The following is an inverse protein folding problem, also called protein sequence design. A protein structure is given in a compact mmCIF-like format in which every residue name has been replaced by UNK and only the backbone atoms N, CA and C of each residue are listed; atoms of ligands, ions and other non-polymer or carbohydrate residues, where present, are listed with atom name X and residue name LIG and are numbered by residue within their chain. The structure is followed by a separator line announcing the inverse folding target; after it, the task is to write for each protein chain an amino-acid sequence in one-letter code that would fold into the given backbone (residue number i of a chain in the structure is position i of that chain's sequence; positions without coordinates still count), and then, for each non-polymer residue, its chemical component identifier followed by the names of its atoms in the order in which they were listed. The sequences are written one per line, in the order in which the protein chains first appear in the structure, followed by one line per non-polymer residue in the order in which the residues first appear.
data_IF_720562555620
#
_entry.id   IF_720562555620
#
_cell.length_a   1.000
_cell.length_b   1.000
_cell.length_c   1.000
_cell.angle_alpha   90.00
_cell.angle_beta   90.00
_cell.angle_gamma   90.00
#
_symmetry.space_group_name_H-M   'P 1'
#
loop_
_entity.id
_entity.type
_entity.pdbx_description
1 polymer ?
#
# COMPACT_ATOMS: atom_id res chain seq x y z
N UNK A 1 -3.65 34.89 22.50
CA UNK A 1 -2.45 34.19 21.50
C UNK A 1 -3.05 34.04 19.79
N UNK A 2 -2.76 34.74 19.13
CA UNK A 2 -2.78 35.64 17.72
C UNK A 2 -2.86 33.88 17.01
N UNK A 3 -3.70 33.67 15.98
CA UNK A 3 -4.11 32.45 15.20
C UNK A 3 -2.68 32.61 13.99
N UNK A 4 -2.08 31.67 13.50
CA UNK A 4 -1.39 31.16 12.78
C UNK A 4 -1.78 31.81 11.57
N UNK A 5 -1.00 33.40 10.88
CA UNK A 5 -1.32 33.70 9.70
C UNK A 5 -2.11 33.00 8.69
N UNK A 6 -1.35 31.54 8.36
CA UNK A 6 -2.39 30.72 7.39
C UNK A 6 -3.42 30.42 7.91
N UNK A 7 -4.21 29.99 9.19
CA UNK A 7 -5.08 29.82 9.14
C UNK A 7 -6.14 30.85 9.12
N UNK A 8 -6.00 32.02 9.44
CA UNK A 8 -6.91 33.49 9.23
C UNK A 8 -7.26 33.24 7.15
N UNK A 9 -6.22 32.56 6.45
CA UNK A 9 -6.16 32.81 5.11
C UNK A 9 -7.39 31.51 5.18
N UNK A 10 -6.85 30.75 5.58
CA UNK A 10 -8.16 29.26 5.00
C UNK A 10 -9.20 29.62 5.16
N UNK A 11 -9.33 30.31 6.45
CA UNK A 11 -11.68 31.27 6.97
C UNK A 11 -11.56 32.13 6.11
N UNK A 12 -10.59 32.88 4.88
CA UNK A 12 -11.14 33.80 4.36
C UNK A 12 -11.56 33.16 2.59
N UNK A 13 -11.27 31.94 2.77
CA UNK A 13 -11.67 31.40 1.26
C UNK A 13 -13.02 31.14 0.83
N UNK A 14 -13.51 31.63 0.02
CA UNK A 14 -14.52 31.29 -0.33
C UNK A 14 -15.01 30.12 -1.31
N UNK A 15 -15.27 28.85 -0.80
CA UNK A 15 -15.63 27.37 -1.29
C UNK A 15 -16.85 27.29 -2.31
N UNK A 16 -17.51 28.72 -2.00
CA UNK A 16 -19.15 28.31 -2.85
C UNK A 16 -18.47 28.83 -4.80
N UNK A 17 -18.14 29.29 -4.72
CA UNK A 17 -17.24 29.84 -6.08
C UNK A 17 -16.89 29.04 -6.81
N UNK A 18 -17.14 28.61 -8.29
CA UNK A 18 -16.89 27.92 -9.41
C UNK A 18 -15.97 28.00 -9.44
N UNK A 19 -14.68 26.92 -9.83
CA UNK A 19 -13.29 26.53 -10.58
C UNK A 19 -13.41 26.36 -12.07
N UNK A 20 -12.72 27.04 -12.58
CA UNK A 20 -12.13 27.05 -14.12
C UNK A 20 -11.21 25.79 -14.17
N UNK A 21 -11.60 24.72 -15.53
CA UNK A 21 -10.38 23.49 -15.30
C UNK A 21 -10.13 23.80 -16.95
N UNK A 22 -8.58 23.70 -17.21
CA UNK A 22 -8.00 23.02 -15.72
C UNK A 22 -7.08 23.93 -14.78
N UNK A 23 -7.31 23.55 -13.38
CA UNK A 23 -6.77 24.50 -12.42
C UNK A 23 -5.80 24.89 -12.69
N UNK A 24 -5.41 26.27 -12.78
CA UNK A 24 -4.24 26.77 -12.53
C UNK A 24 -3.59 27.08 -11.15
N UNK A 25 -2.62 26.31 -10.81
CA UNK A 25 -1.89 27.05 -9.47
C UNK A 25 -0.51 27.07 -9.26
N UNK A 26 -0.52 28.25 -8.88
CA UNK A 26 0.83 29.48 -9.04
C UNK A 26 1.60 28.36 -7.56
N UNK A 27 2.80 27.68 -8.18
CA UNK A 27 3.82 27.54 -7.11
C UNK A 27 4.59 28.47 -6.22
N UNK A 28 5.35 27.94 -5.27
CA UNK A 28 6.02 28.75 -4.60
C UNK A 28 7.72 29.27 -5.09
N UNK A 29 8.20 28.48 -6.33
CA UNK A 29 8.32 29.18 -7.57
C UNK A 29 8.10 29.98 -8.54
N UNK A 30 6.95 30.79 -7.92
CA UNK A 30 5.94 31.49 -8.88
C UNK A 30 6.02 30.88 -10.20
N UNK A 31 5.98 29.52 -10.38
CA UNK A 31 5.83 28.60 -11.70
C UNK A 31 4.27 28.43 -11.77
N UNK A 32 3.18 28.68 -12.69
CA UNK A 32 1.61 28.22 -12.84
C UNK A 32 2.16 26.91 -13.45
N UNK A 33 1.19 26.17 -12.84
CA UNK A 33 0.63 24.13 -13.11
C UNK A 33 -0.01 24.64 -13.46
N UNK A 34 -0.83 23.58 -14.42
CA UNK A 34 -2.01 23.56 -14.76
C UNK A 34 -2.82 22.11 -14.83
N UNK A 35 -3.55 21.63 -14.03
CA UNK A 35 -3.93 20.31 -13.62
C UNK A 35 -4.87 20.23 -14.01
N UNK A 36 -5.46 19.05 -14.45
CA UNK A 36 -6.99 18.27 -15.03
C UNK A 36 -7.10 18.14 -13.07
N UNK A 37 -8.79 17.73 -13.32
CA UNK A 37 -9.79 17.70 -12.34
C UNK A 37 -8.73 16.42 -11.24
N UNK A 38 -8.02 15.21 -12.47
CA UNK A 38 -8.01 13.87 -10.76
C UNK A 38 -6.43 14.53 -10.74
N UNK A 39 -5.67 15.17 -11.63
CA UNK A 39 -4.40 15.44 -10.99
C UNK A 39 -4.62 16.83 -9.36
N UNK A 40 -5.84 17.92 -9.52
CA UNK A 40 -5.83 18.72 -9.06
C UNK A 40 -6.82 18.30 -7.70
N UNK A 41 -7.67 17.12 -7.73
CA UNK A 41 -7.85 16.11 -6.66
C UNK A 41 -6.41 15.43 -6.24
N UNK A 42 -5.82 14.87 -6.80
CA UNK A 42 -4.62 14.22 -6.24
C UNK A 42 -3.43 14.89 -5.37
N UNK A 43 -3.34 16.42 -5.72
CA UNK A 43 -2.40 17.35 -5.46
C UNK A 43 -2.96 17.90 -3.87
N UNK A 44 -4.09 17.88 -3.73
CA UNK A 44 -4.92 18.34 -2.26
C UNK A 44 -4.75 17.03 -1.19
N UNK A 45 -5.09 15.92 -1.72
CA UNK A 45 -5.27 14.48 -1.36
C UNK A 45 -3.53 14.25 -0.36
N UNK A 46 -2.94 14.41 -1.47
CA UNK A 46 -1.54 14.09 -0.75
C UNK A 46 -1.46 15.29 0.36
N UNK A 47 -1.45 16.57 0.32
CA UNK A 47 -1.92 17.51 1.14
C UNK A 47 -1.81 17.30 2.29
N UNK A 48 -2.74 16.46 2.65
CA UNK A 48 -3.88 16.02 3.63
C UNK A 48 -3.03 15.15 4.40
N UNK A 49 -2.91 13.97 4.15
CA UNK A 49 -1.82 13.03 4.14
C UNK A 49 -0.57 13.58 4.76
N UNK A 50 0.17 14.42 4.00
CA UNK A 50 1.62 14.88 4.01
C UNK A 50 1.37 16.06 6.11
N UNK A 51 0.18 16.48 6.05
CA UNK A 51 -0.70 17.55 6.67
C UNK A 51 0.63 17.38 7.97
N UNK A 52 0.51 16.29 8.50
CA UNK A 52 1.35 16.09 9.98
C UNK A 52 3.25 15.84 10.12
N UNK A 53 3.71 15.26 8.68
CA UNK A 53 4.89 15.39 8.63
C UNK A 53 5.25 16.90 8.34
N UNK A 54 4.06 18.05 7.58
CA UNK A 54 4.70 19.59 7.20
C UNK A 54 4.82 20.22 8.72
N UNK A 55 3.76 20.00 9.38
CA UNK A 55 3.35 21.22 10.62
C UNK A 55 3.28 20.68 11.97
N UNK A 56 4.35 20.91 13.00
CA UNK A 56 3.97 20.82 13.99
C UNK A 56 3.15 21.10 14.69
N UNK A 57 2.11 21.85 15.14
CA UNK A 57 0.93 22.79 15.60
C UNK A 57 -0.46 21.62 14.87
N UNK A 58 -0.95 21.18 15.65
CA UNK A 58 -1.93 20.31 15.97
C UNK A 58 -3.40 21.01 14.98
N UNK A 59 -3.54 22.75 15.50
CA UNK A 59 -4.57 23.59 15.27
C UNK A 59 -4.36 23.40 13.67
N UNK A 60 -3.48 23.61 13.06
CA UNK A 60 -2.11 24.07 11.70
C UNK A 60 -2.49 22.81 10.97
N UNK A 61 -2.38 21.59 11.14
CA UNK A 61 -2.77 20.26 10.29
C UNK A 61 -3.96 20.36 10.54
N UNK A 62 -5.19 20.36 11.66
CA UNK A 62 -6.12 20.24 11.52
C UNK A 62 -6.99 21.38 10.29
N UNK A 63 -6.31 22.63 10.73
CA UNK A 63 -6.87 23.40 9.64
C UNK A 63 -6.76 23.46 7.76
N UNK A 64 -5.39 22.93 7.76
CA UNK A 64 -4.80 22.30 6.40
C UNK A 64 -5.69 21.03 5.99
N UNK A 65 -6.22 20.02 6.78
CA UNK A 65 -6.64 19.22 6.07
C UNK A 65 -8.40 19.25 5.86
N UNK A 66 -8.96 20.16 6.96
CA UNK A 66 -10.08 21.43 6.70
C UNK A 66 -10.40 21.83 5.05
N UNK A 67 -9.13 22.43 5.11
CA UNK A 67 -8.92 23.47 4.04
C UNK A 67 -9.12 22.82 2.78
N UNK A 68 -8.45 21.20 2.48
CA UNK A 68 -8.46 20.69 1.25
C UNK A 68 -9.52 20.16 1.05
N UNK A 69 -10.13 19.33 2.29
CA UNK A 69 -11.31 18.65 2.01
C UNK A 69 -12.38 19.23 1.27
N UNK A 70 -12.57 20.82 1.75
CA UNK A 70 -13.10 21.53 1.16
C UNK A 70 -12.65 22.36 -0.21
N UNK A 71 -11.85 22.17 -0.18
CA UNK A 71 -11.28 22.14 -2.08
C UNK A 71 -11.45 21.70 -2.62
N UNK A 72 -11.21 19.69 -2.77
CA UNK A 72 -11.82 18.56 -2.79
C UNK A 72 -13.32 18.72 -3.32
N UNK A 73 -13.75 19.08 -2.02
CA UNK A 73 -15.34 19.22 -2.40
C UNK A 73 -15.93 20.28 -3.91
N UNK A 74 -15.25 20.98 -3.46
CA UNK A 74 -15.56 22.34 -4.44
C UNK A 74 -15.37 22.49 -6.09
N UNK A 75 -13.77 21.63 -6.31
CA UNK A 75 -13.45 21.17 -7.65
C UNK A 75 -14.27 20.37 -8.17
N UNK A 76 -14.92 19.11 -7.19
CA UNK A 76 -16.22 17.94 -7.70
C UNK A 76 -16.61 18.58 -8.19
N UNK A 77 -17.89 19.67 -6.93
CA UNK A 77 -18.84 20.14 -7.70
C UNK A 77 -18.71 21.22 -9.22
N UNK A 78 -17.74 21.89 -9.16
CA UNK A 78 -17.43 22.65 -10.24
C UNK A 78 -17.03 21.82 -11.44
N UNK A 79 -16.72 20.96 -11.31
CA UNK A 79 -16.43 19.29 -12.36
C UNK A 79 -17.82 19.62 -13.18
N UNK A 80 -18.22 18.62 -12.05
CA UNK A 80 -19.74 18.30 -12.51
C UNK A 80 -20.87 19.38 -12.90
N UNK A 81 -20.58 20.30 -12.66
CA UNK A 81 -21.08 21.78 -12.97
C UNK A 81 -20.79 21.80 -14.72
N UNK A 82 -19.35 22.23 -14.80
CA UNK A 82 -18.96 22.13 -15.52
C UNK A 82 -19.32 20.84 -17.29
N UNK A 83 -19.73 20.02 -16.62
CA UNK A 83 -19.84 18.48 -17.58
C UNK A 83 -21.36 18.84 -17.82
N UNK A 84 -22.02 19.79 -17.10
CA UNK A 84 -23.64 20.21 -17.63
C UNK A 84 -24.85 19.19 -16.83
N UNK A 85 -23.86 18.76 -15.46
CA UNK A 85 -24.50 17.96 -13.92
C UNK A 85 -24.42 18.69 -13.19
N UNK A 86 -25.92 18.67 -12.74
CA UNK A 86 -26.32 19.60 -11.47
C UNK A 86 -26.72 19.06 -10.24
N UNK A 87 -26.79 19.39 -9.31
CA UNK A 87 -27.00 18.86 -7.79
C UNK A 87 -28.78 18.60 -8.08
N UNK A 88 -29.31 17.80 -8.03
CA UNK A 88 -30.87 17.29 -8.06
C UNK A 88 -31.43 18.29 -6.74
N UNK A 89 -32.73 19.20 -7.26
CA UNK A 89 -33.21 19.97 -6.10
C UNK A 89 -34.07 18.94 -4.95
N UNK A 90 -33.67 18.95 -3.94
CA UNK A 90 -34.39 18.28 -2.99
C UNK A 90 -34.52 16.72 -2.95
N UNK A 91 -33.45 16.02 -3.17
CA UNK A 91 -33.54 14.26 -2.95
C UNK A 91 -33.39 14.10 -1.83
N UNK A 92 -34.09 12.69 -1.63
CA UNK A 92 -34.02 11.69 -0.08
C UNK A 92 -33.20 10.98 -0.31
N UNK A 93 -32.28 10.39 0.35
CA UNK A 93 -31.82 8.92 0.40
C UNK A 93 -30.27 9.68 -0.22
N UNK A 94 -30.01 8.52 -1.06
CA UNK A 94 -28.41 8.22 -1.36
C UNK A 94 -28.42 9.99 -2.29
N UNK A 95 -29.19 10.33 -3.53
CA UNK A 95 -29.27 11.46 -3.37
C UNK A 95 -29.45 12.74 -2.85
N UNK A 96 -29.64 12.75 -1.26
CA UNK A 96 -28.86 13.81 -0.34
C UNK A 96 -27.94 13.89 -0.05
N UNK A 97 -27.28 13.14 -0.65
CA UNK A 97 -25.95 12.66 0.28
C UNK A 97 -24.74 13.70 -0.45
N UNK A 98 -23.41 13.51 0.18
CA UNK A 98 -21.89 14.18 0.00
C UNK A 98 -22.04 13.37 -1.32
N UNK A 99 -22.43 12.44 -1.81
CA UNK A 99 -21.87 11.80 -3.30
C UNK A 99 -23.26 11.84 -4.61
N UNK A 100 -24.50 12.47 -4.10
CA UNK A 100 -25.33 12.47 -4.94
C UNK A 100 -25.18 13.18 -6.09
N UNK A 101 -24.39 14.12 -6.33
CA UNK A 101 -24.08 14.97 -7.44
C UNK A 101 -23.10 14.17 -8.41
N UNK A 102 -22.40 13.56 -7.85
CA UNK A 102 -21.51 12.80 -8.85
C UNK A 102 -22.02 11.15 -9.50
N UNK A 103 -22.59 10.74 -8.26
CA UNK A 103 -23.38 9.12 -9.01
C UNK A 103 -25.13 9.92 -9.61
N UNK A 104 -25.55 10.68 -9.77
CA UNK A 104 -26.40 11.18 -11.10
C UNK A 104 -25.60 11.30 -11.95
N UNK A 105 -24.16 12.66 -11.94
CA UNK A 105 -23.66 12.49 -13.43
C UNK A 105 -23.24 11.10 -13.75
N UNK A 106 -22.97 10.19 -12.92
CA UNK A 106 -22.35 8.66 -13.71
C UNK A 106 -23.48 8.16 -14.26
N UNK A 107 -24.93 8.25 -13.55
CA UNK A 107 -25.57 7.39 -14.06
C UNK A 107 -26.60 8.54 -15.61
N UNK A 108 -26.33 9.87 -15.66
CA UNK A 108 -26.56 10.51 -16.91
C UNK A 108 -25.80 10.36 -17.81
N UNK A 109 -24.33 9.82 -17.38
CA UNK A 109 -23.45 9.69 -18.42
C UNK A 109 -23.77 8.56 -18.78
N UNK A 110 -23.69 7.39 -18.40
CA UNK A 110 -23.72 5.94 -18.39
C UNK A 110 -25.12 5.66 -19.64
N UNK A 111 -26.42 6.44 -18.92
CA UNK A 111 -27.50 5.80 -19.45
C UNK A 111 -28.11 7.11 -20.61
N UNK A 112 -27.19 8.16 -20.59
CA UNK A 112 -27.90 9.15 -21.91
C UNK A 112 -29.10 9.61 -21.77
N UNK A 113 -29.38 10.59 -22.41
CA UNK A 113 -30.60 11.36 -22.48
C UNK A 113 -31.91 10.79 -23.08
N UNK A 114 -31.73 9.44 -23.63
CA UNK A 114 -32.54 8.92 -23.96
C UNK A 114 -33.48 7.29 -22.84
N UNK A 115 -32.86 7.18 -21.81
CA UNK A 115 -33.26 6.37 -20.68
C UNK A 115 -33.80 6.75 -19.60
N UNK A 116 -34.32 8.13 -19.52
CA UNK A 116 -35.86 8.82 -18.87
C UNK A 116 -34.56 9.17 -17.37
N UNK A 117 -35.39 10.07 -16.74
CA UNK A 117 -35.15 10.61 -15.32
C UNK A 117 -34.01 9.66 -14.27
N UNK A 118 -32.52 9.62 -14.59
CA UNK A 118 -31.87 9.16 -13.53
C UNK A 118 -32.33 9.38 -12.32
N UNK A 119 -33.28 10.39 -11.92
CA UNK A 119 -33.47 11.00 -10.57
C UNK A 119 -34.90 10.37 -10.41
N UNK A 120 -35.42 9.71 -10.77
CA UNK A 120 -36.70 8.30 -10.63
C UNK A 120 -36.33 7.06 -10.41
N UNK A 121 -35.06 6.66 -10.82
CA UNK A 121 -34.48 5.68 -9.99
C UNK A 121 -34.80 4.74 -8.48
N UNK A 122 -35.33 3.78 -8.43
CA UNK A 122 -35.30 3.63 -6.78
C UNK A 122 -34.24 2.72 -6.36
N UNK A 123 -33.37 3.43 -5.49
CA UNK A 123 -32.32 3.29 -5.17
C UNK A 123 -32.40 2.59 -3.48
N UNK A 124 -31.90 1.13 -3.67
CA UNK A 124 -32.44 0.58 -2.27
C UNK A 124 -30.86 0.78 -1.67
N UNK A 125 -30.33 0.67 -0.39
CA UNK A 125 -29.16 0.70 -0.01
C UNK A 125 -29.13 -1.04 0.41
N UNK A 126 -28.02 -1.91 0.01
CA UNK A 126 -27.44 -3.03 0.23
C UNK A 126 -26.57 -2.96 0.80
N UNK A 127 -27.06 -3.31 2.11
CA UNK A 127 -26.55 -3.69 3.59
C UNK A 127 -24.91 -4.54 3.10
N UNK A 128 -23.86 -4.23 2.66
CA UNK A 128 -22.96 -4.56 2.28
C UNK A 128 -21.54 -4.26 3.00
N UNK A 129 -20.75 -4.36 4.13
CA UNK A 129 -19.88 -4.04 4.28
C UNK A 129 -18.95 -3.10 3.87
N UNK A 130 -17.52 -2.70 3.45
CA UNK A 130 -16.83 -1.51 3.65
C UNK A 130 -17.08 -0.88 2.00
N UNK A 131 -18.38 -0.98 1.29
CA UNK A 131 -18.48 -0.44 -0.07
C UNK A 131 -20.11 -0.09 0.44
N UNK A 132 -20.01 1.19 0.02
CA UNK A 132 -21.74 1.39 -0.13
C UNK A 132 -22.55 1.16 -1.52
N UNK A 133 -23.09 0.07 -1.67
CA UNK A 133 -24.41 -0.42 -2.68
C UNK A 133 -25.43 -0.13 -2.76
N UNK A 134 -26.33 -0.14 -3.96
CA UNK A 134 -27.34 0.27 -4.22
C UNK A 134 -28.01 -0.47 -4.88
N UNK A 135 -29.12 -1.17 -4.87
CA UNK A 135 -29.82 -1.80 -6.42
C UNK A 135 -30.40 -0.80 -7.06
N UNK A 136 -30.44 -0.59 -8.28
CA UNK A 136 -30.77 0.37 -9.09
C UNK A 136 -31.66 -0.13 -10.03
N UNK A 137 -32.95 0.35 -10.10
CA UNK A 137 -34.13 -0.09 -11.35
C UNK A 137 -34.46 1.53 -12.08
N UNK A 138 -34.49 1.02 -13.45
CA UNK A 138 -34.92 1.96 -14.44
C UNK A 138 -34.90 1.61 -15.43
N UNK A 139 -35.36 2.22 -16.75
CA UNK A 139 -35.61 1.48 -18.10
C UNK A 139 -35.10 0.69 -18.57
N UNK A 140 -33.28 1.25 -18.38
CA UNK A 140 -32.15 0.51 -19.13
C UNK A 140 -31.52 -0.96 -18.10
N UNK A 141 -32.13 -0.90 -17.42
CA UNK A 141 -32.19 -2.44 -16.30
C UNK A 141 -33.61 -2.45 -15.26
N UNK A 142 -34.54 -3.11 -16.47
CA UNK A 142 -35.95 -3.39 -16.09
C UNK A 142 -35.89 -4.18 -14.74
N UNK A 143 -34.88 -5.34 -14.84
CA UNK A 143 -34.52 -6.21 -13.73
C UNK A 143 -33.50 -6.19 -12.51
N UNK A 144 -33.17 -4.96 -12.72
CA UNK A 144 -32.62 -4.14 -11.90
C UNK A 144 -30.91 -4.06 -11.91
N UNK A 145 -30.24 -3.39 -11.55
CA UNK A 145 -28.47 -3.53 -11.64
C UNK A 145 -28.14 -3.40 -10.41
N UNK A 146 -27.31 -3.20 -9.69
CA UNK A 146 -26.35 -2.81 -8.58
C UNK A 146 -25.74 -1.58 -9.04
N UNK A 147 -25.27 -0.59 -8.24
CA UNK A 147 -24.30 0.62 -8.41
C UNK A 147 -23.41 0.13 -7.06
N UNK A 148 -22.34 0.28 -7.04
CA UNK A 148 -20.96 0.11 -5.80
C UNK A 148 -20.65 1.62 -5.73
N UNK A 149 -20.24 1.65 -4.79
CA UNK A 149 -19.24 3.46 -5.03
C UNK A 149 -18.44 2.80 -3.86
N UNK A 150 -17.44 3.46 -3.81
CA UNK A 150 -16.18 3.28 -3.29
C UNK A 150 -15.51 4.80 -2.83
N UNK A 151 -15.55 5.42 -1.82
CA UNK A 151 -14.78 6.59 -1.50
C UNK A 151 -13.10 6.24 -1.02
N UNK A 152 -12.61 6.58 -2.12
CA UNK A 152 -10.75 6.45 -1.95
C UNK A 152 -10.08 7.09 -1.48
N UNK A 153 -10.74 7.40 -0.22
CA UNK A 153 -9.87 8.27 1.03
C UNK A 153 -8.42 7.90 1.33
N UNK A 154 -7.75 9.38 0.76
CA UNK A 154 -6.15 8.89 0.74
C UNK A 154 -5.49 8.41 2.21
N UNK A 155 -6.25 8.93 3.15
CA UNK A 155 -5.76 9.13 4.35
C UNK A 155 -6.70 8.19 5.57
N UNK A 156 -8.08 7.41 4.74
CA UNK A 156 -8.49 5.96 5.01
C UNK A 156 -7.75 5.03 5.21
N UNK A 157 -8.21 3.74 5.82
CA UNK A 157 -7.34 2.55 5.63
C UNK A 157 -7.09 2.29 4.36
N UNK A 158 -6.25 1.49 3.82
CA UNK A 158 -6.58 1.22 2.25
C UNK A 158 -7.15 0.30 1.60
N UNK A 159 -8.44 -0.26 2.82
CA UNK A 159 -9.33 -1.34 2.18
C UNK A 159 -9.89 -0.76 1.37
N UNK A 160 -10.40 0.23 1.24
CA UNK A 160 -11.70 0.99 0.05
C UNK A 160 -10.60 0.89 -1.37
N UNK A 161 -9.48 0.97 -1.61
CA UNK A 161 -9.21 0.49 -2.66
C UNK A 161 -9.01 -0.95 -2.90
N UNK A 162 -8.52 -1.51 -1.66
CA UNK A 162 -8.50 -2.89 -1.83
C UNK A 162 -9.77 -3.36 -2.03
N UNK A 163 -10.88 -3.57 -1.28
CA UNK A 163 -12.08 -3.45 -1.70
C UNK A 163 -12.25 -3.09 -3.13
N UNK A 164 -12.31 -2.09 -4.02
CA UNK A 164 -12.34 -2.00 -5.30
C UNK A 164 -11.84 -2.96 -6.39
N UNK A 165 -10.49 -3.54 -6.27
CA UNK A 165 -10.02 -3.95 -7.03
C UNK A 165 -10.43 -5.56 -6.76
N UNK A 166 -10.70 -6.03 -5.48
CA UNK A 166 -11.53 -6.83 -5.07
C UNK A 166 -12.98 -7.37 -5.73
N UNK A 167 -13.51 -6.16 -5.68
CA UNK A 167 -14.70 -5.94 -6.47
C UNK A 167 -14.61 -6.21 -7.92
N UNK A 168 -14.11 -5.60 -8.79
CA UNK A 168 -13.24 -5.04 -9.94
C UNK A 168 -12.82 -6.57 -10.53
N UNK A 169 -12.22 -7.63 -9.65
CA UNK A 169 -11.68 -9.13 -9.87
C UNK A 169 -13.06 -10.01 -9.74
N UNK A 170 -13.69 -9.74 -9.01
CA UNK A 170 -14.66 -10.28 -9.15
C UNK A 170 -15.83 -10.54 -10.02
N UNK A 171 -16.06 -9.06 -10.11
CA UNK A 171 -17.05 -9.05 -11.39
C UNK A 171 -16.26 -9.20 -12.74
N UNK A 172 -14.89 -9.29 -12.86
CA UNK A 172 -14.19 -9.68 -14.60
C UNK A 172 -14.38 -11.27 -14.59
N UNK A 173 -14.13 -12.15 -13.29
CA UNK A 173 -14.40 -13.28 -13.55
C UNK A 173 -15.40 -13.86 -13.86
N UNK A 174 -16.33 -13.42 -13.16
CA UNK A 174 -17.73 -13.41 -13.74
C UNK A 174 -18.11 -13.03 -15.05
N UNK A 175 -17.66 -11.97 -16.09
CA UNK A 175 -17.86 -11.88 -17.14
C UNK A 175 -18.29 -12.82 -18.49
N UNK A 176 -17.84 -14.10 -18.24
CA UNK A 176 -18.01 -15.14 -18.73
C UNK A 176 -18.68 -16.33 -18.55
N UNK A 177 -20.02 -16.02 -16.86
CA UNK A 177 -20.62 -17.02 -16.27
C UNK A 177 -22.38 -16.67 -15.93
N UNK A 178 -22.63 -17.24 -17.11
CA UNK A 178 -24.21 -17.60 -16.97
C UNK A 178 -25.20 -17.31 -15.85
N UNK A 179 -25.56 -16.09 -15.38
CA UNK A 179 -26.38 -15.88 -14.78
C UNK A 179 -25.65 -14.77 -13.81
N UNK A 180 -24.03 -14.81 -13.76
CA UNK A 180 -23.68 -14.37 -12.89
C UNK A 180 -23.51 -12.54 -13.04
N UNK A 181 -22.74 -11.95 -12.17
CA UNK A 181 -23.32 -10.19 -12.01
C UNK A 181 -21.86 -10.30 -12.43
N UNK A 182 -22.03 -8.96 -13.34
CA UNK A 182 -21.45 -8.75 -14.30
C UNK A 182 -21.18 -6.91 -14.64
N UNK A 183 -19.68 -6.52 -14.49
CA UNK A 183 -19.79 -5.11 -14.82
C UNK A 183 -20.51 -4.57 -15.63
N UNK A 184 -21.30 -3.83 -16.09
CA UNK A 184 -21.82 -3.02 -17.10
C UNK A 184 -20.45 -1.81 -17.61
N UNK A 185 -20.15 -0.72 -16.48
CA UNK A 185 -19.20 -0.06 -17.01
C UNK A 185 -18.97 0.53 -15.51
N UNK A 186 -17.87 1.14 -15.29
CA UNK A 186 -17.33 2.13 -14.14
C UNK A 186 -16.41 3.11 -14.38
N UNK A 187 -16.47 3.75 -13.53
CA UNK A 187 -15.44 5.23 -13.35
C UNK A 187 -14.56 4.85 -12.41
N UNK A 188 -13.71 5.79 -12.62
CA UNK A 188 -12.49 6.19 -11.53
C UNK A 188 -11.96 6.97 -11.33
N UNK A 189 -12.24 7.84 -10.43
CA UNK A 189 -11.46 9.43 -10.32
C UNK A 189 -11.03 9.22 -8.85
N UNK A 190 -9.94 10.25 -8.41
CA UNK A 190 -8.49 9.79 -8.06
C UNK A 190 -9.59 9.76 -6.18
N UNK A 191 -10.78 9.87 -6.08
CA UNK A 191 -11.39 10.14 -4.72
C UNK A 191 -12.24 9.18 -4.79
N UNK A 192 -13.06 8.91 -5.77
CA UNK A 192 -13.96 8.02 -5.94
C UNK A 192 -13.89 6.99 -7.16
N UNK A 193 -14.59 5.72 -6.83
CA UNK A 193 -14.92 4.82 -8.01
C UNK A 193 -16.56 4.99 -8.03
N UNK A 194 -17.23 4.41 -9.21
CA UNK A 194 -18.81 3.74 -9.04
C UNK A 194 -18.58 2.74 -9.98
N UNK A 195 -19.26 1.76 -9.83
CA UNK A 195 -19.73 0.48 -10.56
C UNK A 195 -20.64 0.39 -10.47
N UNK A 196 -21.59 0.16 -12.21
CA UNK A 196 -22.65 -0.56 -12.43
C UNK A 196 -22.51 -2.13 -13.26
N UNK A 197 -23.29 -3.08 -11.92
CA UNK A 197 -23.06 -4.04 -12.69
C UNK A 197 -24.47 -4.79 -12.82
N UNK A 198 -24.69 -5.88 -13.27
CA UNK A 198 -25.82 -6.82 -13.11
C UNK A 198 -26.16 -7.96 -13.98
N UNK A 199 -26.78 -8.63 -13.82
CA UNK A 199 -26.97 -10.25 -14.36
C UNK A 199 -27.13 -10.19 -15.56
N UNK A 200 -27.97 -9.31 -16.19
CA UNK A 200 -28.62 -9.40 -17.42
C UNK A 200 -27.76 -8.48 -19.03
N UNK A 201 -27.93 -9.27 -20.28
CA UNK A 201 -27.76 -8.38 -20.95
C UNK A 201 -27.31 -6.32 -21.08
N UNK A 202 -26.07 -6.15 -21.36
CA UNK A 202 -26.51 -4.53 -21.18
C UNK A 202 -25.78 -4.27 -22.63
N UNK A 203 -26.73 -3.01 -23.11
CA UNK A 203 -26.76 -2.51 -24.26
C UNK A 203 -26.62 -1.24 -24.22
N UNK A 204 -25.89 -0.78 -23.13
CA UNK A 204 -25.28 0.57 -22.86
C UNK A 204 -23.77 0.43 -23.01
N UNK A 205 -23.04 1.60 -22.77
CA UNK A 205 -21.55 1.38 -22.61
C UNK A 205 -20.82 0.52 -21.80
N UNK A 206 -20.08 -0.10 -22.08
CA UNK A 206 -18.92 -1.22 -21.46
C UNK A 206 -17.82 -1.08 -20.60
N UNK A 207 -17.22 -1.40 -20.07
CA UNK A 207 -15.96 -1.38 -19.24
C UNK A 207 -15.71 0.29 -18.63
N UNK A 208 -14.56 0.63 -18.01
CA UNK A 208 -14.38 1.50 -17.69
C UNK A 208 -14.29 3.43 -18.10
N UNK A 209 -15.25 3.95 -17.90
CA UNK A 209 -15.24 5.38 -18.96
C UNK A 209 -14.42 6.15 -17.77
N UNK A 210 -13.45 6.44 -18.68
CA UNK A 210 -12.34 7.59 -18.66
C UNK A 210 -13.30 8.95 -18.55
N UNK A 211 -14.07 9.25 -17.65
CA UNK A 211 -14.88 10.49 -17.59
C UNK A 211 -14.17 11.50 -17.30
N UNK A 212 -12.59 11.27 -16.90
CA UNK A 212 -11.91 12.30 -17.38
C UNK A 212 -11.07 13.01 -18.46
N UNK A 213 -11.72 13.00 -19.71
CA UNK A 213 -10.82 13.28 -20.42
C UNK A 213 -11.00 14.99 -20.98
N UNK A 214 -10.18 15.57 -20.10
CA UNK A 214 -9.99 16.83 -20.36
C UNK A 214 -8.28 16.38 -21.28
N UNK A 215 -8.19 17.59 -21.95
CA UNK A 215 -7.17 17.77 -23.51
C UNK A 215 -5.64 17.25 -22.43
N UNK A 216 -5.26 16.42 -23.14
CA UNK A 216 -3.83 15.97 -22.32
C UNK A 216 -2.69 16.74 -22.38
N UNK A 217 -2.42 16.84 -21.44
CA UNK A 217 -1.14 18.14 -21.17
C UNK A 217 0.00 17.60 -21.69
N UNK A 218 0.72 18.57 -22.80
CA UNK A 218 2.29 18.11 -23.17
C UNK A 218 3.07 17.32 -22.38
N UNK A 219 3.55 16.03 -23.70
CA UNK A 219 4.06 14.95 -22.85
C UNK A 219 4.22 14.36 -21.59
N UNK A 220 3.42 13.22 -21.47
CA UNK A 220 3.45 12.31 -20.08
C UNK A 220 4.93 11.55 -19.63
N UNK A 221 5.50 12.43 -19.04
CA UNK A 221 6.75 11.94 -18.13
C UNK A 221 6.47 10.78 -17.98
N UNK A 222 7.13 9.77 -18.57
CA UNK A 222 7.03 8.04 -18.72
C UNK A 222 7.61 8.16 -16.66
N UNK A 223 6.20 7.49 -16.13
CA UNK A 223 6.64 7.50 -14.63
C UNK A 223 7.42 6.80 -14.37
N UNK A 224 7.37 5.95 -15.48
CA UNK A 224 8.06 4.65 -15.08
C UNK A 224 10.02 4.99 -15.41
N UNK A 225 10.22 5.91 -16.23
CA UNK A 225 11.00 6.29 -16.56
C UNK A 225 11.92 7.43 -15.49
N UNK A 226 10.54 8.08 -14.90
CA UNK A 226 10.97 9.09 -13.71
C UNK A 226 11.62 8.65 -12.70
N UNK A 227 11.42 7.10 -12.50
CA UNK A 227 11.40 6.47 -11.22
C UNK A 227 12.45 5.98 -11.62
N UNK A 228 13.29 5.43 -12.68
CA UNK A 228 14.15 4.76 -12.55
C UNK A 228 15.64 6.25 -12.62
N UNK A 229 15.20 7.35 -13.19
CA UNK A 229 16.32 7.67 -13.04
C UNK A 229 16.29 8.82 -11.33
N UNK A 230 15.30 9.02 -11.00
CA UNK A 230 15.43 9.33 -9.66
C UNK A 230 15.80 7.85 -8.50
N UNK A 231 15.67 6.94 -9.25
CA UNK A 231 16.64 5.85 -7.90
C UNK A 231 17.82 6.23 -8.11
N UNK A 232 18.26 5.97 -9.46
CA UNK A 232 19.39 5.93 -9.73
C UNK A 232 20.58 7.76 -9.23
N UNK A 233 19.78 8.68 -8.91
CA UNK A 233 20.18 9.59 -8.24
C UNK A 233 19.78 9.81 -6.78
N UNK A 234 19.52 8.31 -5.78
CA UNK A 234 19.31 7.88 -4.93
C UNK A 234 18.17 8.51 -3.90
N UNK A 235 17.35 9.08 -4.76
CA UNK A 235 16.21 9.42 -4.39
C UNK A 235 15.08 8.18 -4.68
N UNK A 236 15.75 7.62 -3.52
CA UNK A 236 14.22 6.21 -3.36
C UNK A 236 13.06 6.41 -3.01
N UNK A 237 12.93 7.41 -2.18
CA UNK A 237 11.15 7.62 -1.69
C UNK A 237 10.63 8.42 -2.97
N UNK A 238 10.96 9.14 -3.72
CA UNK A 238 10.70 9.81 -5.04
C UNK A 238 10.15 8.67 -6.01
N UNK A 239 11.43 7.67 -6.39
CA UNK A 239 11.46 6.84 -7.02
C UNK A 239 10.01 5.82 -6.81
N UNK A 240 9.66 5.48 -5.39
CA UNK A 240 8.78 4.80 -5.02
C UNK A 240 7.47 5.70 -5.11
N UNK A 241 7.43 7.06 -5.23
CA UNK A 241 6.21 7.49 -5.44
C UNK A 241 5.71 7.86 -6.84
N UNK A 242 6.43 7.99 -7.91
CA UNK A 242 6.43 7.52 -9.21
C UNK A 242 5.88 6.36 -9.35
N UNK A 243 6.26 5.04 -9.16
CA UNK A 243 5.98 3.78 -9.52
C UNK A 243 4.48 3.78 -8.67
N UNK A 244 4.20 4.20 -7.59
CA UNK A 244 2.95 4.26 -6.84
C UNK A 244 1.75 4.91 -7.99
N UNK A 245 2.11 6.38 -8.24
CA UNK A 245 1.20 7.04 -9.28
C UNK A 245 1.24 6.19 -10.83
N UNK A 246 2.09 5.25 -10.92
CA UNK A 246 2.45 4.59 -12.70
C UNK A 246 1.26 3.16 -12.34
N UNK A 247 1.45 2.65 -11.11
CA UNK A 247 0.46 1.52 -10.92
C UNK A 247 -0.62 1.72 -10.89
N UNK A 248 -1.37 3.04 -10.31
CA UNK A 248 -2.29 4.06 -10.03
C UNK A 248 -2.78 4.10 -11.46
N UNK A 249 -2.31 4.51 -12.67
CA UNK A 249 -2.59 4.34 -14.24
C UNK A 249 -2.95 3.29 -14.64
N UNK A 250 -2.02 2.24 -14.17
CA UNK A 250 -2.00 0.81 -14.98
C UNK A 250 -1.69 -0.36 -14.03
N UNK A 251 -2.63 -0.94 -13.33
CA UNK A 251 -2.32 -2.12 -12.15
C UNK A 251 -2.26 -2.78 -12.45
N UNK A 252 -1.81 -3.49 -14.40
CA UNK A 252 -1.66 -4.58 -14.42
C UNK A 252 -0.13 -5.25 -14.93
N UNK A 253 0.47 -3.98 -15.66
CA UNK A 253 2.09 -3.76 -14.71
C UNK A 253 2.39 -4.48 -13.86
N UNK A 254 3.05 -5.69 -14.09
CA UNK A 254 3.54 -6.99 -13.10
C UNK A 254 4.98 -5.40 -12.71
N UNK A 255 5.81 -5.42 -13.80
CA UNK A 255 7.15 -4.71 -13.55
C UNK A 255 6.94 -3.66 -12.67
N UNK A 256 5.94 -2.52 -12.77
CA UNK A 256 6.11 -1.49 -11.76
C UNK A 256 5.41 -1.97 -10.72
N UNK A 257 4.56 -3.37 -10.05
CA UNK A 257 4.93 -3.82 -9.03
C UNK A 257 5.66 -4.39 -8.20
N UNK A 258 6.93 -4.91 -9.11
CA UNK A 258 7.56 -5.71 -8.70
C UNK A 258 8.95 -4.23 -8.32
N UNK A 259 9.20 -3.63 -9.28
CA UNK A 259 9.92 -2.34 -8.98
C UNK A 259 9.28 -1.41 -7.70
N UNK A 260 8.32 -1.29 -7.25
CA UNK A 260 7.63 -0.51 -6.51
C UNK A 260 7.76 -1.26 -5.33
N UNK A 261 7.39 -2.66 -5.04
CA UNK A 261 7.52 -3.45 -4.03
C UNK A 261 9.32 -3.66 -3.25
N UNK A 262 10.01 -3.88 -4.13
CA UNK A 262 11.64 -3.49 -3.96
C UNK A 262 11.63 -2.14 -3.62
N UNK A 263 11.56 -1.14 -4.21
CA UNK A 263 11.90 0.32 -4.01
C UNK A 263 11.45 0.55 -2.50
N UNK A 264 10.15 -0.07 -2.25
CA UNK A 264 9.62 0.18 -0.87
C UNK A 264 10.65 -0.40 -0.01
N UNK A 265 10.66 -1.59 0.29
CA UNK A 265 11.70 -2.23 1.19
C UNK A 265 12.96 -2.08 1.17
N UNK A 266 13.58 -1.37 0.04
CA UNK A 266 14.69 -0.35 -0.24
C UNK A 266 14.71 1.02 0.46
N UNK A 267 13.78 1.72 0.53
CA UNK A 267 13.07 2.72 1.65
C UNK A 267 12.91 2.70 2.88
N UNK A 268 13.03 1.12 3.27
CA UNK A 268 12.80 1.21 4.90
C UNK A 268 11.37 1.01 5.39
N UNK A 269 10.26 1.07 3.57
CA UNK A 269 9.10 1.42 3.98
C UNK A 269 8.32 -0.13 3.47
N UNK A 270 8.52 -0.78 4.59
CA UNK A 270 7.83 -2.23 4.98
C UNK A 270 5.89 -1.76 4.14
N UNK A 271 5.65 -1.53 5.14
CA UNK A 271 3.85 -0.76 4.82
C UNK A 271 3.53 -0.85 3.31
N UNK A 272 4.37 -0.02 2.76
CA UNK A 272 4.17 0.28 1.32
C UNK A 272 4.42 -0.85 0.23
N UNK A 273 5.75 -1.52 0.62
CA UNK A 273 5.94 -2.56 0.20
C UNK A 273 5.39 -4.03 -0.10
N UNK A 274 4.53 -4.33 1.02
CA UNK A 274 3.59 -5.03 0.97
C UNK A 274 2.21 -5.06 0.50
N UNK A 275 1.95 -3.41 0.46
CA UNK A 275 0.82 -2.63 -0.51
C UNK A 275 0.89 -3.02 -1.88
N UNK A 276 2.21 -2.93 -2.52
CA UNK A 276 2.37 -2.71 -4.18
C UNK A 276 2.29 -3.95 -4.45
N UNK A 277 3.15 -4.71 -3.55
CA UNK A 277 3.05 -6.57 -3.68
C UNK A 277 1.84 -7.40 -3.47
N UNK A 278 0.68 -6.92 -2.91
CA UNK A 278 -0.41 -7.68 -2.54
C UNK A 278 -0.91 -6.81 -3.85
N UNK A 279 -1.15 -5.60 -3.95
CA UNK A 279 -1.80 -5.48 -5.44
C UNK A 279 -1.40 -5.33 -6.71
N UNK A 280 -0.47 -5.97 -7.09
CA UNK A 280 0.64 -6.45 -8.02
C UNK A 280 -0.05 -7.74 -8.48
N UNK A 281 -0.02 -8.66 -6.73
CA UNK A 281 -0.39 -10.08 -6.80
C UNK A 281 -2.03 -10.28 -7.38
N UNK A 282 -3.25 -9.62 -7.26
CA UNK A 282 -4.25 -9.27 -7.59
C UNK A 282 -4.52 -9.14 -9.75
N UNK A 283 -3.04 -8.51 -9.82
CA UNK A 283 -2.86 -8.49 -11.49
C UNK A 283 -2.14 -9.65 -11.58
N UNK A 284 -1.33 -10.42 -11.16
CA UNK A 284 -0.66 -11.43 -11.35
C UNK A 284 -0.22 -12.49 -10.13
N UNK A 285 -1.20 -13.35 -9.65
CA UNK A 285 -1.49 -14.07 -8.47
C UNK A 285 -0.45 -15.22 -8.49
N UNK A 286 0.49 -15.72 -9.60
CA UNK A 286 1.08 -16.59 -9.59
C UNK A 286 2.58 -15.73 -9.85
N UNK A 287 2.63 -14.98 -9.59
CA UNK A 287 4.06 -13.87 -9.50
C UNK A 287 5.17 -14.30 -8.29
N UNK A 288 5.94 -15.55 -8.37
CA UNK A 288 6.82 -15.68 -7.24
C UNK A 288 7.65 -14.34 -6.72
N UNK A 289 8.11 -13.19 -7.48
CA UNK A 289 8.89 -12.35 -7.05
C UNK A 289 8.11 -11.35 -6.20
N UNK A 290 6.62 -11.27 -6.28
CA UNK A 290 5.90 -10.79 -5.56
C UNK A 290 5.16 -10.83 -4.46
N UNK A 291 5.23 -12.38 -4.12
CA UNK A 291 4.59 -12.89 -3.12
C UNK A 291 6.22 -12.74 -2.30
N UNK A 292 7.66 -13.08 -3.08
CA UNK A 292 8.82 -13.09 -2.07
C UNK A 292 8.66 -11.46 -1.35
N UNK A 293 8.38 -10.70 -1.91
CA UNK A 293 8.46 -8.86 -1.70
C UNK A 293 7.37 -9.12 -0.32
N UNK A 294 6.37 -9.28 -0.58
CA UNK A 294 4.69 -9.09 0.43
C UNK A 294 5.82 -10.26 1.44
N UNK A 295 6.01 -11.07 1.31
CA UNK A 295 6.28 -12.12 2.58
C UNK A 295 7.71 -10.91 3.36
N UNK A 296 8.31 -10.83 2.32
CA UNK A 296 9.78 -9.89 3.20
C UNK A 296 9.49 -8.67 4.47
N UNK A 297 8.09 -8.08 3.47
CA UNK A 297 7.66 -6.74 3.87
C UNK A 297 6.91 -7.66 4.74
N UNK A 298 6.25 -8.23 5.16
CA UNK A 298 5.50 -8.64 6.35
C UNK A 298 6.57 -9.18 7.71
N UNK A 299 7.61 -9.78 7.21
CA UNK A 299 8.46 -10.23 8.28
C UNK A 299 9.35 -8.92 8.69
N UNK A 300 9.26 -7.64 7.84
CA UNK A 300 9.88 -6.42 8.28
C UNK A 300 9.22 -5.86 9.25
N UNK A 301 8.24 -6.68 9.32
CA UNK A 301 6.74 -5.65 10.57
C UNK A 301 6.61 -6.17 11.48
N UNK A 302 7.28 -7.15 11.60
CA UNK A 302 7.27 -8.62 12.54
C UNK A 302 6.08 -9.62 12.15
N UNK A 303 5.59 -9.70 11.18
CA UNK A 303 4.28 -10.93 10.99
C UNK A 303 4.56 -11.46 10.20
N UNK A 304 6.01 -12.55 10.37
CA UNK A 304 6.51 -13.90 9.80
C UNK A 304 5.51 -14.79 9.68
N UNK A 305 4.48 -15.17 10.39
CA UNK A 305 3.38 -16.05 10.58
C UNK A 305 2.54 -15.62 9.09
N UNK A 306 1.94 -14.53 8.86
CA UNK A 306 1.26 -14.41 7.93
C UNK A 306 2.35 -14.37 6.68
N UNK A 307 3.18 -14.25 6.40
CA UNK A 307 4.49 -15.00 5.35
C UNK A 307 4.17 -16.00 5.00
N UNK A 308 4.02 -17.15 6.12
CA UNK A 308 4.31 -18.26 5.49
C UNK A 308 3.23 -19.18 4.17
N UNK A 309 2.46 -19.03 4.28
CA UNK A 309 1.45 -19.37 2.89
C UNK A 309 1.97 -18.81 1.56
N UNK A 310 2.37 -17.46 1.65
CA UNK A 310 2.93 -16.94 0.14
C UNK A 310 4.04 -17.12 -0.68
N UNK A 311 4.86 -18.79 0.29
CA UNK A 311 6.05 -19.42 0.25
C UNK A 311 6.40 -20.01 -0.48
N UNK A 312 5.40 -20.59 -1.82
CA UNK A 312 5.32 -21.23 -2.41
C UNK A 312 6.29 -22.03 -3.60
N UNK A 313 7.47 -21.28 -3.92
CA UNK A 313 8.14 -21.85 -5.18
C UNK A 313 9.31 -22.31 -4.09
N UNK A 314 9.97 -23.54 -4.70
CA UNK A 314 10.91 -24.18 -4.47
C UNK A 314 12.35 -23.93 -4.34
N UNK A 315 12.59 -23.16 -5.45
CA UNK A 315 13.93 -22.44 -5.45
C UNK A 315 13.78 -20.60 -4.17
N UNK A 316 12.70 -20.48 -3.74
CA UNK A 316 12.64 -19.35 -3.38
C UNK A 316 13.05 -20.15 -1.75
N UNK A 317 12.00 -21.31 -1.41
CA UNK A 317 12.40 -21.76 -0.21
C UNK A 317 13.71 -21.75 1.07
N UNK A 318 14.73 -21.53 0.35
CA UNK A 318 16.09 -21.48 1.17
C UNK A 318 16.29 -20.06 1.61
N UNK A 319 16.20 -19.15 1.06
CA UNK A 319 15.59 -17.51 1.29
C UNK A 319 15.29 -17.12 2.20
N UNK A 320 13.71 -17.78 2.05
CA UNK A 320 12.33 -17.64 2.78
C UNK A 320 12.95 -18.17 4.50
N UNK A 321 13.61 -19.44 4.43
CA UNK A 321 13.49 -20.48 5.36
C UNK A 321 14.11 -19.55 5.94
N UNK A 322 15.38 -18.83 5.50
CA UNK A 322 16.66 -17.86 6.18
C UNK A 322 15.78 -16.41 6.65
N UNK A 323 14.51 -16.01 6.21
CA UNK A 323 14.36 -15.29 6.41
C UNK A 323 13.74 -15.02 7.63
N UNK A 324 12.65 -15.96 7.73
CA UNK A 324 12.25 -17.05 9.04
C UNK A 324 12.94 -17.07 9.81
N UNK A 325 14.42 -17.31 9.59
CA UNK A 325 15.18 -18.24 10.77
C UNK A 325 15.67 -16.50 11.45
N UNK A 326 16.05 -15.79 11.19
CA UNK A 326 16.52 -13.95 11.37
C UNK A 326 15.45 -13.66 12.43
N UNK A 327 14.47 -13.77 11.79
CA UNK A 327 13.32 -13.45 12.51
C UNK A 327 12.75 -14.17 13.85
N UNK A 328 12.67 -14.64 13.78
CA UNK A 328 12.64 -16.35 15.23
C UNK A 328 14.20 -16.13 15.84
N UNK A 329 15.62 -15.87 15.51
CA UNK A 329 15.77 -15.39 16.30
C UNK A 329 16.24 -14.05 16.39
N UNK A 330 15.55 -13.13 16.12
CA UNK A 330 14.96 -11.79 16.84
C UNK A 330 14.17 -11.77 17.65
N UNK A 331 13.58 -12.74 17.86
CA UNK A 331 12.95 -12.89 18.65
C UNK A 331 12.85 -13.70 20.17
N UNK A 332 14.28 -14.25 19.56
CA UNK A 332 15.07 -14.83 20.65
C UNK A 332 14.34 -16.44 20.86
N UNK A 333 13.98 -16.70 19.87
CA UNK A 333 13.27 -18.39 19.84
C UNK A 333 14.40 -19.01 19.10
N UNK A 334 15.19 -19.14 19.65
CA UNK A 334 16.68 -20.00 18.96
C UNK A 334 16.46 -21.29 18.34
N UNK A 335 15.87 -22.38 19.25
CA UNK A 335 15.15 -23.60 18.78
C UNK A 335 14.73 -23.64 17.12
N UNK A 336 13.59 -22.72 17.54
CA UNK A 336 12.80 -22.71 16.28
C UNK A 336 14.07 -21.99 14.48
N UNK A 337 14.36 -20.83 15.21
CA UNK A 337 15.49 -20.11 14.41
C UNK A 337 16.53 -21.81 13.61
N UNK A 338 17.04 -22.01 14.53
CA UNK A 338 17.81 -23.16 14.10
C UNK A 338 17.28 -24.21 13.35
N UNK A 339 16.23 -24.66 13.54
CA UNK A 339 15.67 -25.65 12.69
C UNK A 339 14.64 -24.79 11.41
N UNK A 340 14.44 -23.67 11.64
CA UNK A 340 14.35 -22.74 9.85
C UNK A 340 15.58 -22.64 9.36
N UNK A 341 17.28 -22.56 10.06
CA UNK A 341 18.16 -22.19 9.16
C UNK A 341 18.22 -23.72 8.48
N UNK A 342 18.23 -24.83 9.36
CA UNK A 342 18.12 -26.10 8.65
C UNK A 342 17.55 -26.61 7.72
N UNK A 343 16.25 -26.02 7.52
CA UNK A 343 15.56 -26.59 6.73
C UNK A 343 15.94 -25.31 5.14
N UNK A 344 16.05 -24.11 5.44
CA UNK A 344 16.80 -23.51 4.44
C UNK A 344 17.84 -24.34 3.98
N UNK A 345 18.47 -25.05 4.33
CA UNK A 345 20.11 -25.83 3.94
C UNK A 345 19.81 -26.95 3.25
N UNK A 346 18.71 -27.77 3.34
CA UNK A 346 18.20 -29.16 3.07
C UNK A 346 17.54 -28.78 1.75
N UNK A 347 17.12 -27.64 1.25
CA UNK A 347 16.15 -27.48 -0.22
C UNK A 347 17.20 -26.92 -1.48
N UNK A 348 18.22 -26.77 -1.00
CA UNK A 348 19.20 -25.91 -1.84
C UNK A 348 20.39 -26.57 -2.56
N UNK A 349 20.37 -26.35 -3.94
CA UNK A 349 21.59 -26.98 -5.28
C UNK A 349 22.47 -26.50 -4.22
N UNK A 350 23.90 -27.51 -4.84
CA UNK A 350 24.90 -26.83 -4.90
C UNK A 350 25.29 -25.54 -5.27
N UNK A 351 24.61 -24.79 -6.49
CA UNK A 351 24.48 -23.42 -7.25
C UNK A 351 24.17 -22.13 -6.23
N UNK A 352 23.81 -22.57 -5.30
CA UNK A 352 23.31 -21.37 -4.07
C UNK A 352 24.54 -21.01 -3.22
N UNK A 353 25.94 -20.79 -3.13
CA UNK A 353 26.45 -20.49 -2.46
C UNK A 353 26.53 -19.71 -1.55
N UNK A 354 25.41 -18.44 -1.36
CA UNK A 354 24.55 -17.57 -1.36
C UNK A 354 23.75 -18.28 0.19
N UNK A 355 23.04 -19.21 0.34
CA UNK A 355 22.28 -19.78 1.62
C UNK A 355 23.47 -20.31 2.55
N UNK A 356 24.45 -21.18 2.02
CA UNK A 356 25.34 -21.80 2.78
C UNK A 356 26.66 -20.27 3.31
N UNK A 357 26.40 -19.91 2.91
CA UNK A 357 27.12 -19.04 3.95
C UNK A 357 26.11 -17.83 4.66
N UNK A 358 25.03 -17.47 3.88
CA UNK A 358 24.01 -17.11 4.94
C UNK A 358 23.60 -17.97 6.31
N UNK A 359 23.50 -19.49 5.92
CA UNK A 359 22.87 -20.27 7.01
C UNK A 359 24.24 -20.22 8.37
N UNK A 360 25.88 -20.21 7.57
CA UNK A 360 26.71 -20.97 8.38
C UNK A 360 26.54 -19.33 9.86
N UNK A 361 26.71 -17.86 9.34
CA UNK A 361 26.24 -16.67 9.53
C UNK A 361 25.20 -16.98 10.83
N UNK A 362 23.47 -17.73 10.54
CA UNK A 362 22.45 -17.71 11.51
C UNK A 362 23.10 -18.57 12.64
N UNK A 363 24.04 -19.97 12.00
CA UNK A 363 24.48 -20.81 12.77
C UNK A 363 25.63 -20.40 13.98
N UNK A 364 26.42 -19.13 13.49
CA UNK A 364 27.76 -18.54 14.06
C UNK A 364 26.80 -17.85 14.98
N UNK A 365 25.66 -16.89 14.76
CA UNK A 365 24.92 -16.37 15.43
C UNK A 365 23.89 -16.92 16.81
N UNK A 366 23.54 -18.24 16.05
CA UNK A 366 22.84 -18.99 17.14
C UNK A 366 23.84 -19.54 18.26
N UNK A 367 24.77 -19.69 17.33
CA UNK A 367 25.78 -20.92 18.87
C UNK A 367 26.39 -19.81 19.88
N UNK A 368 26.86 -17.98 19.27
CA UNK A 368 27.29 -17.40 19.97
C UNK A 368 26.48 -17.14 21.52
N UNK A 369 24.93 -16.87 20.76
CA UNK A 369 23.49 -17.22 22.04
C UNK A 369 23.34 -18.16 22.63
N UNK A 370 23.56 -19.06 22.20
CA UNK A 370 23.84 -20.22 23.59
C UNK A 370 24.82 -20.28 23.96
N UNK A 371 26.61 -20.08 23.67
CA UNK A 371 27.40 -19.99 24.62
C UNK A 371 27.29 -18.80 25.68
N UNK A 372 26.46 -17.41 25.10
CA UNK A 372 26.19 -16.44 26.17
C UNK A 372 25.19 -16.70 27.52
N UNK A 373 24.06 -17.62 26.93
CA UNK A 373 23.07 -17.92 27.65
C UNK A 373 24.02 -19.36 28.55
N UNK A 374 24.74 -20.01 28.16
CA UNK A 374 25.45 -20.71 28.86
C UNK A 374 26.44 -20.82 30.30
N UNK A 375 26.96 -19.76 29.94
CA UNK A 375 27.70 -18.81 29.73
C UNK A 375 27.30 -18.56 31.40
N UNK A 376 25.95 -17.16 31.36
CA UNK A 376 25.52 -16.90 32.09
C UNK A 376 24.96 -17.63 33.55
N UNK A 377 24.54 -18.98 32.66
CA UNK A 377 23.81 -20.45 33.74
C UNK A 377 24.90 -20.45 34.70
N UNK A 378 26.01 -20.64 34.09
CA UNK A 378 27.19 -21.21 35.02
C UNK A 378 27.89 -20.32 35.86
N UNK A 379 27.93 -19.36 35.69
CA UNK A 379 28.63 -18.10 36.33
C UNK A 379 27.06 -17.88 37.39
N UNK A 380 26.07 -18.14 37.23
CA UNK A 380 25.04 -18.24 38.64
C UNK A 380 25.02 -19.16 39.52
N UNK A 381 25.20 -20.26 38.77
CA UNK A 381 25.81 -21.20 39.40
C UNK A 381 27.12 -21.29 40.43
N UNK A 382 27.90 -20.93 40.05
CA UNK A 382 29.50 -20.60 40.26
C UNK A 382 29.16 -19.26 41.77
N UNK A 383 28.64 -18.22 41.53
CA UNK A 383 28.31 -17.13 42.28
C UNK A 383 27.47 -17.56 43.25
N UNK A 384 26.24 -18.70 43.39
CA UNK A 384 25.27 -19.59 44.42
C UNK A 384 26.48 -20.38 45.23
N UNK A 385 27.34 -20.87 44.68
CA UNK A 385 28.31 -21.57 45.67
C UNK A 385 29.10 -21.07 45.89
N UNK A 386 29.69 -19.30 45.50
CA UNK A 386 30.62 -18.47 46.36
C UNK A 386 29.87 -18.22 47.21
N UNK A 387 28.61 -17.53 47.22
CA UNK A 387 27.49 -17.09 48.46
C UNK A 387 27.53 -18.36 49.22
N UNK A 388 27.16 -19.32 48.97
CA UNK A 388 26.98 -20.53 49.99
C UNK A 388 28.74 -20.48 50.94
N UNK A 389 29.90 -21.03 50.33
CA UNK A 389 30.94 -20.71 50.86
C UNK A 389 31.68 -19.43 51.34
N UNK A 390 30.55 -18.92 52.10
CA UNK A 390 30.81 -17.64 52.97
C UNK A 390 31.64 -16.66 52.63
N UNK A 391 31.90 -16.60 50.99
CA UNK A 391 32.54 -15.11 49.81
C UNK A 391 31.64 -14.07 49.53
N UNK A 392 30.73 -13.69 50.22
CA UNK A 392 29.46 -13.03 49.06
C UNK A 392 29.76 -12.01 48.93
N UNK A 393 30.62 -11.18 48.81
CA UNK A 393 31.21 -9.93 48.28
C UNK A 393 32.07 -10.21 46.36
N UNK A 394 32.65 -11.24 46.71
CA UNK A 394 32.93 -12.32 45.52
C UNK A 394 32.07 -13.24 44.73
N UNK A 395 30.80 -13.97 44.68
CA UNK A 395 30.19 -14.49 44.58
C UNK A 395 29.12 -13.23 43.51
N UNK A 396 28.73 -12.18 44.25
CA UNK A 396 27.96 -11.35 44.05
C UNK A 396 28.56 -10.19 42.50
N UNK A 397 30.08 -10.09 42.85
CA UNK A 397 30.62 -9.31 41.46
C UNK A 397 30.98 -10.02 40.42
N UNK A 398 31.13 -11.16 40.40
CA UNK A 398 31.31 -12.28 39.19
C UNK A 398 30.11 -12.40 38.75
N UNK A 399 28.84 -12.46 39.53
CA UNK A 399 27.90 -13.11 38.86
C UNK A 399 27.12 -11.96 38.05
N UNK A 400 27.46 -10.88 38.96
CA UNK A 400 26.82 -9.65 38.07
C UNK A 400 27.13 -9.35 36.89
N UNK A 401 28.79 -9.21 36.71
CA UNK A 401 29.25 -8.67 35.08
C UNK A 401 29.00 -9.83 34.35
N UNK A 402 29.06 -11.53 34.78
CA UNK A 402 28.50 -12.31 33.87
C UNK A 402 26.96 -12.24 33.28
N UNK A 403 25.93 -12.09 34.03
CA UNK A 403 24.92 -12.01 33.50
C UNK A 403 24.97 -10.11 32.72
N UNK A 404 25.39 -9.61 33.23
CA UNK A 404 25.57 -7.77 32.02
C UNK A 404 26.16 -8.47 31.16
N UNK A 405 27.01 -9.38 30.59
CA UNK A 405 27.82 -9.39 29.36
C UNK A 405 26.82 -10.51 28.10
N UNK A 406 25.77 -11.49 29.33
CA UNK A 406 25.14 -12.00 28.34
C UNK A 406 23.91 -11.59 28.05
N UNK A 407 23.65 -10.68 28.73
CA UNK A 407 22.43 -10.04 28.19
C UNK A 407 22.84 -8.90 26.96
N UNK A 408 24.20 -8.80 27.48
CA UNK A 408 24.40 -7.65 26.32
C UNK A 408 24.68 -8.18 24.99
N UNK A 409 25.27 -9.41 25.00
CA UNK A 409 25.27 -10.55 23.85
C UNK A 409 24.27 -10.95 23.26
N UNK A 410 23.20 -11.00 24.10
CA UNK A 410 21.77 -11.49 23.97
C UNK A 410 20.74 -9.96 23.10
N UNK A 411 21.24 -8.76 23.17
CA UNK A 411 20.45 -7.56 22.94
C UNK A 411 21.13 -7.52 22.01
N UNK A 412 22.86 -7.23 22.03
CA UNK A 412 23.87 -7.35 20.19
C UNK A 412 23.53 -8.30 19.37
N UNK A 413 23.04 -9.66 19.69
CA UNK A 413 22.88 -10.56 18.57
C UNK A 413 20.97 -10.25 18.20
N UNK A 414 20.32 -9.78 18.68
CA UNK A 414 18.79 -9.40 18.65
C UNK A 414 19.01 -8.17 17.86
N UNK A 415 19.99 -7.33 18.04
CA UNK A 415 19.53 -6.01 17.17
C UNK A 415 20.54 -6.39 15.79
N UNK A 416 21.64 -7.30 15.97
CA UNK A 416 22.69 -7.43 14.77
C UNK A 416 21.01 -8.40 13.81
N UNK A 417 20.43 -9.30 13.78
CA UNK A 417 19.25 -9.84 13.51
C UNK A 417 18.42 -9.13 12.92
N UNK A 418 17.72 -7.77 13.77
CA UNK A 418 17.12 -6.90 13.40
C UNK A 418 17.44 -6.01 12.10
N UNK A 419 18.67 -5.49 12.51
CA UNK A 419 19.69 -4.84 11.25
C UNK A 419 19.99 -5.69 10.21
N UNK A 420 19.77 -6.79 10.04
CA UNK A 420 20.10 -7.57 8.91
C UNK A 420 18.63 -7.83 8.33
N UNK A 421 17.78 -8.16 8.89
CA UNK A 421 16.52 -8.09 8.30
C UNK A 421 16.08 -6.73 8.00
N UNK A 422 16.36 -5.22 8.54
CA UNK A 422 16.18 -4.06 7.96
C UNK A 422 16.89 -3.45 6.19
N UNK A 423 18.36 -4.06 6.77
CA UNK A 423 18.97 -3.54 6.01
C UNK A 423 19.03 -4.45 4.31
N UNK A 424 18.72 -5.79 4.74
CA UNK A 424 18.71 -6.71 3.70
C UNK A 424 20.13 -6.96 3.88
N UNK A 425 20.97 -6.87 4.86
CA UNK A 425 22.36 -7.65 4.65
C UNK A 425 23.20 -8.14 6.05
N UNK A 426 23.45 -8.83 6.16
CA UNK A 426 24.17 -9.72 7.40
C UNK A 426 25.72 -9.90 6.44
N UNK A 427 26.26 -9.28 7.42
CA UNK A 427 27.80 -9.50 7.65
C UNK A 427 28.12 -8.67 6.20
N UNK A 428 27.83 -8.24 5.74
CA UNK A 428 28.27 -7.49 4.09
C UNK A 428 27.63 -8.34 2.99
N UNK A 429 26.90 -9.04 3.31
CA UNK A 429 26.15 -9.87 2.59
C UNK A 429 24.81 -9.68 2.15
N UNK A 430 24.22 -9.05 1.07
CA UNK A 430 22.83 -8.69 0.92
C UNK A 430 21.95 -10.14 0.34
N UNK A 431 20.76 -9.96 1.33
CA UNK A 431 20.17 -10.71 1.59
C UNK A 431 19.08 -10.74 0.10
N UNK A 432 19.11 -9.69 -0.71
CA UNK A 432 18.42 -9.54 -1.54
C UNK A 432 19.58 -9.56 -3.34
N UNK A 433 19.74 -10.72 -4.11
CA UNK A 433 20.77 -10.50 -5.37
C UNK A 433 19.82 -9.18 -6.20
N UNK A 434 21.14 -8.70 -6.50
CA UNK A 434 20.11 -7.33 -7.68
C UNK A 434 19.75 -8.32 -8.89
N UNK A 435 20.42 -9.51 -8.63
CA UNK A 435 20.29 -9.93 -10.54
C UNK A 435 18.83 -10.24 -10.32
N UNK A 436 17.97 -10.16 -9.47
CA UNK A 436 16.49 -10.15 -9.45
C UNK A 436 15.68 -9.38 -9.79
N UNK A 437 16.72 -8.30 -10.53
CA UNK A 437 15.87 -6.84 -10.65
C UNK A 437 15.66 -7.38 -12.21
N UNK A 438 15.20 -6.94 -13.34
CA UNK A 438 14.79 -7.36 -14.47
C UNK A 438 15.77 -6.09 -15.27
N UNK A 439 16.73 -7.05 -16.19
CA UNK A 439 17.61 -6.25 -16.68
C UNK A 439 16.83 -5.46 -17.83
N UNK A 440 16.99 -4.26 -18.42
CA UNK A 440 16.59 -3.79 -19.71
C UNK A 440 16.82 -4.41 -20.87
N UNK A 441 15.64 -4.79 -21.36
CA UNK A 441 15.70 -5.45 -23.22
C UNK A 441 15.69 -6.73 -22.87
N UNK A 442 15.54 -7.69 -21.59
CA UNK A 442 15.02 -8.69 -21.57
C UNK A 442 13.10 -8.92 -22.47
N UNK A 443 13.10 -9.22 -23.85
CA UNK A 443 11.68 -9.19 -24.23
C UNK A 443 11.22 -10.28 -23.21
N UNK A 444 9.94 -11.02 -23.33
CA UNK A 444 9.02 -11.98 -22.81
C UNK A 444 9.22 -13.27 -23.32
N UNK A 445 10.50 -14.28 -23.04
CA UNK A 445 10.30 -15.60 -23.96
C UNK A 445 8.93 -16.27 -23.60
N UNK A 446 8.15 -16.88 -24.38
CA UNK A 446 6.98 -17.01 -24.02
C UNK A 446 6.48 -18.18 -24.08
#
# INVERSE_FOLDING_TARGET
MDRPPRIRRYQKKDYTQRVEFPVEIVGRDNQVRRYAFDDAIRLYQRRIETASSRYADPETIDAEVRHCRLRIEQLRRSYIEAAGGGRPAAAEGLLGGPMAADILFFLRTVLGDQHGDAAAATLIPLLDGESEAWWWSGPAAPRGAVLYAFRLDPSGPMGARIALERELSRLRAAENEPGAERMYVGTVTADLALLLAGTEPWDGPRGLLNVAAAPESDEPVDPWRAAMVALQEGQTHFALRQLESALDKDPTRKVLARAGAVIGLMAEEPVRAEFIARFGLLAAPGDASLRYFLALAQCMQGRAEEAAPDFVAETERGTVAMIAALHRLGQGRLRAALRAARRATLGVSDAEWFSVRVSRSVRVLALALMLARGSAALSVVSAAMLVWASRPGLGLGAGGVALGLALFAEVRTRRLAQRALLTGRLGGVRLVSPESLPRDGEAPRH
#
